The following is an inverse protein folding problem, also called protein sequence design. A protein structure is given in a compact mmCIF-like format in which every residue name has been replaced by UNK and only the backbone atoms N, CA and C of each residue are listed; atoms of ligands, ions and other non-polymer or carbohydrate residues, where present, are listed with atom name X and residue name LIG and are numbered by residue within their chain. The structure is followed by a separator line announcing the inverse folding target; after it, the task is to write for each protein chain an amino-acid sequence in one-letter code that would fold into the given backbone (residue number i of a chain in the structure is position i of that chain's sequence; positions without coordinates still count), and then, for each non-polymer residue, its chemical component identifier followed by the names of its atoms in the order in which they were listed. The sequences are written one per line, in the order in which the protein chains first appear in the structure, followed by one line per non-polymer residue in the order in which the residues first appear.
data_IF_117919074546
#
_entry.id   IF_117919074546
#
_cell.length_a   1.000
_cell.length_b   1.000
_cell.length_c   1.000
_cell.angle_alpha   90.00
_cell.angle_beta   90.00
_cell.angle_gamma   90.00
#
_symmetry.space_group_name_H-M   'P 1'
#
loop_
_entity.id
_entity.type
_entity.pdbx_description
1 polymer ?
#
# COMPACT_ATOMS: atom_id res chain seq x y z
N UNK A 1 56.17 -3.02 -31.86
CA UNK A 1 54.86 -2.39 -32.82
C UNK A 1 53.50 -3.40 -32.35
N UNK A 2 54.07 -4.55 -33.15
CA UNK A 2 52.74 -6.06 -32.65
C UNK A 2 51.79 -5.73 -31.42
N UNK A 3 52.57 -6.26 -30.66
CA UNK A 3 52.38 -5.98 -29.13
C UNK A 3 51.89 -4.75 -28.62
N UNK A 4 51.88 -3.92 -29.51
CA UNK A 4 50.88 -2.43 -28.65
C UNK A 4 49.90 -2.69 -29.17
N UNK A 5 50.04 -2.75 -30.71
CA UNK A 5 48.10 -2.86 -31.29
C UNK A 5 47.55 -3.88 -30.54
N UNK A 6 47.97 -5.17 -30.24
CA UNK A 6 46.95 -5.84 -29.34
C UNK A 6 46.32 -5.99 -28.12
N UNK A 7 47.12 -5.09 -27.31
CA UNK A 7 46.52 -4.04 -26.15
C UNK A 7 46.11 -3.26 -26.47
N UNK A 8 45.92 -2.80 -27.42
CA UNK A 8 44.70 -1.42 -27.95
C UNK A 8 43.60 -1.72 -28.09
N UNK A 9 43.41 -2.57 -28.72
CA UNK A 9 42.31 -3.67 -29.30
C UNK A 9 41.58 -4.16 -28.76
N UNK A 10 42.19 -4.89 -27.48
CA UNK A 10 41.89 -5.91 -26.02
C UNK A 10 40.90 -4.55 -25.26
N UNK A 11 41.89 -3.29 -25.25
CA UNK A 11 41.22 -2.42 -24.56
C UNK A 11 39.88 -1.51 -25.13
N UNK A 12 40.31 -1.54 -26.38
CA UNK A 12 38.76 -0.90 -26.81
C UNK A 12 37.90 -1.90 -27.04
N UNK A 13 38.06 -2.90 -27.11
CA UNK A 13 36.96 -4.06 -26.90
C UNK A 13 36.35 -4.16 -25.52
N UNK A 14 36.71 -3.88 -24.45
CA UNK A 14 36.58 -3.93 -23.12
C UNK A 14 35.89 -2.42 -22.56
N UNK A 15 35.94 -1.18 -23.38
CA UNK A 15 35.01 0.10 -23.07
C UNK A 15 33.99 -0.01 -24.09
N UNK A 16 33.78 -0.89 -25.21
CA UNK A 16 32.75 -1.46 -25.97
C UNK A 16 32.08 -1.98 -25.27
N UNK A 17 32.18 -2.78 -24.22
CA UNK A 17 31.63 -3.70 -23.44
C UNK A 17 31.34 -3.21 -22.14
N UNK A 18 31.80 -2.04 -21.22
CA UNK A 18 31.50 -1.12 -20.51
C UNK A 18 30.50 0.13 -20.76
N UNK A 19 30.32 0.08 -21.58
CA UNK A 19 29.38 1.48 -22.16
C UNK A 19 27.91 0.61 -23.07
N UNK A 20 27.82 -0.64 -22.93
CA UNK A 20 26.60 -1.74 -23.65
C UNK A 20 25.87 -1.84 -22.10
N UNK A 21 24.87 -0.86 -21.17
CA UNK A 21 23.98 -0.82 -20.72
C UNK A 21 24.00 0.02 -19.61
N UNK A 22 24.04 1.46 -20.20
CA UNK A 22 23.41 3.07 -19.41
C UNK A 22 22.59 3.36 -20.28
N UNK A 23 21.20 2.98 -20.97
CA UNK A 23 20.50 3.60 -21.09
C UNK A 23 19.39 3.42 -20.30
N UNK A 24 19.06 4.49 -19.40
CA UNK A 24 17.75 4.47 -18.44
C UNK A 24 16.88 3.63 -19.42
N UNK A 25 16.15 3.30 -18.64
CA UNK A 25 14.99 2.14 -19.32
C UNK A 25 13.94 3.27 -19.71
N UNK A 26 13.58 3.31 -20.79
CA UNK A 26 13.04 4.44 -21.81
C UNK A 26 11.64 5.31 -20.87
N UNK A 27 11.54 4.40 -19.52
CA UNK A 27 10.23 5.01 -19.32
C UNK A 27 10.95 5.78 -17.59
N UNK A 28 11.20 6.54 -17.78
CA UNK A 28 11.21 8.00 -16.32
C UNK A 28 10.42 7.70 -15.37
N UNK A 29 10.64 7.91 -14.44
CA UNK A 29 9.64 8.54 -13.47
C UNK A 29 8.13 8.98 -14.28
N UNK A 30 7.05 8.87 -13.28
CA UNK A 30 5.42 9.37 -13.88
C UNK A 30 5.62 10.99 -14.00
N UNK A 31 6.87 11.60 -13.79
CA UNK A 31 6.91 13.12 -14.15
C UNK A 31 7.11 13.56 -15.70
N UNK A 32 6.09 12.47 -16.57
CA UNK A 32 5.53 12.53 -18.15
C UNK A 32 4.13 12.83 -17.65
N UNK A 33 3.95 12.49 -16.62
CA UNK A 33 2.28 13.08 -16.58
C UNK A 33 2.17 14.19 -16.20
N UNK A 34 3.07 15.53 -16.56
CA UNK A 34 3.16 16.33 -16.72
C UNK A 34 2.65 17.35 -17.74
N UNK A 35 2.97 16.71 -18.82
CA UNK A 35 3.14 16.66 -20.15
C UNK A 35 1.71 15.83 -21.12
N UNK A 36 0.77 15.29 -20.28
CA UNK A 36 -0.33 14.54 -20.91
C UNK A 36 -1.26 15.57 -20.73
N UNK A 37 -1.40 16.93 -22.01
CA UNK A 37 -2.43 17.63 -22.78
C UNK A 37 -3.73 16.64 -23.01
N UNK A 38 -5.25 16.63 -22.27
CA UNK A 38 -5.62 16.17 -21.96
C UNK A 38 -6.56 16.60 -23.61
N UNK A 39 -6.44 15.60 -24.62
CA UNK A 39 -7.69 15.93 -26.05
C UNK A 39 -9.17 15.93 -25.19
N UNK A 40 -9.90 16.95 -26.06
CA UNK A 40 -10.84 17.11 -26.07
C UNK A 40 -11.72 15.90 -26.03
N UNK A 41 -12.58 15.30 -24.76
CA UNK A 41 -12.92 13.73 -24.70
C UNK A 41 -12.30 12.73 -23.62
N UNK A 42 -11.20 13.28 -23.47
CA UNK A 42 -10.20 12.10 -22.33
C UNK A 42 -10.95 12.12 -21.07
N UNK A 43 -11.42 11.23 -20.58
CA UNK A 43 -11.76 10.85 -19.24
C UNK A 43 -10.52 11.45 -17.70
N UNK A 44 -11.05 12.20 -16.54
CA UNK A 44 -9.53 12.34 -16.15
C UNK A 44 -10.44 12.45 -14.52
N UNK A 45 -9.59 12.54 -13.38
CA UNK A 45 -10.19 12.65 -12.19
C UNK A 45 -10.46 14.03 -12.01
N UNK A 46 -11.42 14.48 -11.47
CA UNK A 46 -11.46 16.37 -10.77
C UNK A 46 -11.44 16.36 -9.79
N UNK A 47 -10.78 17.30 -9.09
CA UNK A 47 -11.13 17.46 -7.50
C UNK A 47 -12.19 18.14 -6.80
N UNK A 48 -12.86 17.22 -5.95
CA UNK A 48 -14.29 17.89 -5.40
C UNK A 48 -13.90 19.01 -3.91
N UNK A 49 -13.41 20.17 -4.37
CA UNK A 49 -13.90 20.85 -3.19
C UNK A 49 -14.52 21.23 -2.17
N UNK A 50 -14.06 21.72 -0.64
CA UNK A 50 -12.77 21.72 -0.53
C UNK A 50 -12.05 20.39 0.17
N UNK A 51 -11.12 20.03 0.57
CA UNK A 51 -10.55 18.76 0.78
C UNK A 51 -11.28 18.83 2.10
N UNK A 52 -11.07 17.84 2.95
CA UNK A 52 -11.52 17.33 4.95
C UNK A 52 -10.07 17.77 5.07
N UNK A 53 -9.90 18.67 6.23
CA UNK A 53 -9.19 19.33 6.95
C UNK A 53 -9.29 18.50 8.62
N UNK A 54 -7.92 18.87 9.55
CA UNK A 54 -8.65 18.84 10.86
C UNK A 54 -7.92 17.77 10.93
N UNK A 55 -6.72 17.01 10.48
CA UNK A 55 -5.82 15.92 10.56
C UNK A 55 -4.38 16.39 10.83
N UNK A 56 -3.79 15.64 11.12
CA UNK A 56 -2.41 15.36 11.27
C UNK A 56 -0.81 14.28 11.02
N UNK A 57 -0.39 14.53 9.51
CA UNK A 57 0.05 13.59 9.58
C UNK A 57 -0.67 11.99 9.60
N UNK A 58 -2.00 12.31 8.48
CA UNK A 58 -2.58 10.75 8.29
C UNK A 58 -1.54 9.70 7.51
N UNK A 59 -1.75 8.58 8.05
CA UNK A 59 -1.06 7.78 7.76
C UNK A 59 -1.62 6.57 6.70
N UNK A 60 -3.32 6.39 6.75
CA UNK A 60 -3.90 5.27 6.38
C UNK A 60 -5.46 6.27 6.26
N UNK A 61 -6.11 5.29 5.08
CA UNK A 61 -7.61 5.93 5.22
C UNK A 61 -8.50 4.91 5.01
N UNK A 62 -9.47 4.15 5.24
CA UNK A 62 -10.33 3.27 5.18
C UNK A 62 -11.75 3.75 4.99
N UNK A 63 -12.92 3.59 4.07
CA UNK A 63 -14.15 3.27 4.21
C UNK A 63 -14.71 2.22 4.47
N UNK A 64 -15.50 2.13 5.34
CA UNK A 64 -16.02 0.78 6.39
C UNK A 64 -16.95 0.21 4.98
N UNK A 65 -17.66 -0.85 5.62
CA UNK A 65 -18.74 -1.96 5.18
C UNK A 65 -19.83 -0.46 5.71
N UNK A 66 -19.54 -0.38 6.71
CA UNK A 66 -21.12 0.39 7.48
C UNK A 66 -21.10 2.36 6.58
N UNK A 67 -19.88 2.36 5.63
CA UNK A 67 -20.19 4.01 5.30
C UNK A 67 -19.57 4.43 5.66
N UNK A 68 -18.73 4.31 7.10
CA UNK A 68 -18.20 5.63 7.36
C UNK A 68 -16.64 5.45 7.12
N UNK A 69 -16.03 7.03 7.49
CA UNK A 69 -14.67 7.14 6.98
C UNK A 69 -14.05 6.72 7.73
N UNK A 70 -12.73 5.59 8.31
CA UNK A 70 -11.70 6.23 9.06
C UNK A 70 -10.22 6.46 8.63
N UNK A 71 -9.95 7.30 9.70
CA UNK A 71 -8.48 8.03 9.66
C UNK A 71 -7.32 8.19 10.26
N UNK A 72 -6.10 6.90 9.95
CA UNK A 72 -5.43 7.11 11.03
C UNK A 72 -4.61 8.42 11.03
N UNK A 73 -4.92 8.81 12.02
CA UNK A 73 -4.41 10.38 12.36
C UNK A 73 -2.82 10.36 13.26
N UNK A 74 -2.17 9.77 12.51
CA UNK A 74 -0.81 9.48 13.35
C UNK A 74 -0.29 10.64 14.22
N UNK A 75 -0.34 12.19 13.55
CA UNK A 75 0.29 13.19 14.19
C UNK A 75 -0.38 13.27 15.47
N UNK A 76 -1.64 12.99 15.25
CA UNK A 76 -2.52 13.45 16.85
C UNK A 76 -2.39 12.23 17.37
N UNK A 77 -1.92 10.76 17.38
CA UNK A 77 -2.08 9.94 18.20
C UNK A 77 -3.53 9.01 18.18
N UNK A 78 -4.41 9.42 17.28
CA UNK A 78 -5.27 8.94 16.88
C UNK A 78 -6.37 8.43 15.79
N UNK A 79 -7.37 7.61 16.20
CA UNK A 79 -8.26 7.33 14.82
C UNK A 79 -9.51 8.01 14.64
N UNK A 80 -9.57 8.67 14.26
CA UNK A 80 -10.76 9.74 13.26
C UNK A 80 -11.79 8.92 12.75
N UNK A 81 -12.78 9.63 13.32
CA UNK A 81 -14.13 8.39 12.39
C UNK A 81 -14.97 9.91 11.93
N UNK A 82 -15.35 9.85 10.45
CA UNK A 82 -15.91 10.83 9.52
C UNK A 82 -17.39 10.38 9.14
N UNK A 83 -18.45 10.90 8.41
CA UNK A 83 -19.32 10.34 7.25
C UNK A 83 -18.61 10.38 6.08
N UNK A 84 -19.00 9.90 5.00
CA UNK A 84 -18.63 10.62 3.60
C UNK A 84 -18.88 12.16 3.27
N UNK A 85 -19.50 12.71 3.90
CA UNK A 85 -19.61 14.24 3.63
C UNK A 85 -18.48 15.37 4.18
N UNK A 86 -17.49 14.56 4.84
CA UNK A 86 -16.37 14.81 5.86
C UNK A 86 -16.56 15.41 6.95
N UNK A 87 -17.98 14.96 7.78
CA UNK A 87 -18.21 15.63 8.99
C UNK A 87 -17.59 14.82 9.82
N UNK A 88 -17.38 15.31 10.95
CA UNK A 88 -16.68 14.64 12.26
C UNK A 88 -17.44 14.57 12.76
N UNK A 89 -17.77 12.87 13.35
CA UNK A 89 -18.14 12.07 13.81
C UNK A 89 -17.75 11.66 15.16
N UNK A 90 -16.27 11.44 15.78
CA UNK A 90 -15.73 10.87 16.83
C UNK A 90 -14.55 10.55 16.60
N UNK A 91 -13.03 10.35 17.64
CA UNK A 91 -12.17 9.57 17.51
C UNK A 91 -12.06 8.81 18.68
N UNK A 92 -10.69 7.98 18.79
CA UNK A 92 -10.19 6.93 19.64
C UNK A 92 -9.14 7.37 19.51
N UNK A 93 -7.87 7.72 20.87
CA UNK A 93 -6.66 7.73 21.42
C UNK A 93 -5.79 6.24 20.55
N UNK A 94 -5.29 5.74 19.75
CA UNK A 94 -4.23 5.08 19.60
C UNK A 94 -2.88 5.30 19.33
N UNK A 95 -1.73 5.39 19.80
CA UNK A 95 -0.66 5.65 19.72
C UNK A 95 0.21 5.36 18.08
N UNK A 96 0.56 6.23 17.67
CA UNK A 96 1.00 5.64 16.34
C UNK A 96 0.10 5.00 15.21
N UNK A 97 -0.93 5.24 15.14
CA UNK A 97 -1.88 4.34 14.39
C UNK A 97 -0.89 4.20 12.48
N UNK A 98 -1.01 3.06 11.66
CA UNK A 98 -0.30 3.52 11.14
C UNK A 98 -1.12 2.19 9.49
N UNK A 99 -1.83 1.31 9.95
CA UNK A 99 -3.05 0.49 9.14
C UNK A 99 -4.40 0.54 9.67
N UNK A 100 -5.42 0.44 8.62
CA UNK A 100 -6.59 0.01 8.97
C UNK A 100 -6.99 -0.98 8.06
N UNK A 101 -8.38 -1.62 9.01
CA UNK A 101 -8.98 -2.39 7.73
C UNK A 101 -10.58 -2.79 8.87
N UNK A 102 -11.67 -3.02 8.00
CA UNK A 102 -12.93 -3.44 9.07
C UNK A 102 -13.14 -5.22 8.55
N UNK A 103 -13.55 -5.75 9.54
CA UNK A 103 -13.56 -6.71 9.37
C UNK A 103 -15.41 -7.00 8.90
N UNK A 104 -16.18 -8.16 8.88
CA UNK A 104 -17.30 -8.74 8.43
C UNK A 104 -18.25 -8.45 9.30
N UNK A 105 -17.76 -8.40 10.57
CA UNK A 105 -18.20 -8.05 11.88
C UNK A 105 -18.72 -6.45 12.25
N UNK A 106 -17.96 -5.62 11.51
CA UNK A 106 -17.62 -4.32 11.26
C UNK A 106 -16.56 -3.91 12.29
N UNK A 107 -16.36 -4.41 13.15
CA UNK A 107 -15.52 -4.09 13.82
C UNK A 107 -13.90 -3.52 12.87
N UNK A 108 -13.37 -2.70 13.63
CA UNK A 108 -12.11 -1.99 12.79
C UNK A 108 -10.70 -2.74 13.67
N UNK A 109 -9.71 -3.26 12.69
CA UNK A 109 -8.93 -3.77 12.86
C UNK A 109 -7.31 -2.52 12.41
N UNK A 110 -6.45 -2.27 13.94
CA UNK A 110 -6.01 -1.04 13.70
C UNK A 110 -4.30 -1.30 14.25
N UNK A 111 -3.73 -1.37 13.16
CA UNK A 111 -2.00 -1.22 13.48
C UNK A 111 -1.44 -0.20 14.12
N UNK A 112 -1.11 -0.27 14.91
CA UNK A 112 -0.45 1.34 15.87
C UNK A 112 0.73 0.69 17.09
N UNK A 113 0.89 1.21 18.17
CA UNK A 113 2.11 0.99 19.01
C UNK A 113 1.28 1.35 20.35
N UNK A 114 1.89 0.81 21.35
CA UNK A 114 1.61 0.06 22.91
C UNK A 114 2.99 1.43 23.53
N UNK A 115 2.87 2.22 24.78
CA UNK A 115 4.30 2.93 25.34
C UNK A 115 3.96 2.10 26.44
N UNK A 116 5.40 1.82 26.51
CA UNK A 116 5.76 0.97 27.75
C UNK A 116 6.05 1.93 28.48
N UNK A 117 6.85 1.31 29.88
CA UNK A 117 6.81 2.06 31.53
C UNK A 117 8.40 2.57 31.16
N UNK A 118 9.22 2.09 30.03
CA UNK A 118 10.42 2.65 30.05
C UNK A 118 10.56 3.32 29.46
N UNK A 119 9.20 4.41 28.47
CA UNK A 119 9.15 4.97 27.86
C UNK A 119 9.42 4.62 25.68
N UNK A 120 9.93 3.47 25.19
CA UNK A 120 9.92 2.99 24.43
C UNK A 120 8.15 2.55 23.80
N UNK A 121 8.14 2.43 22.99
CA UNK A 121 6.57 1.99 22.08
C UNK A 121 7.49 0.84 21.46
N UNK A 122 6.20 -0.30 21.66
CA UNK A 122 6.23 -1.26 20.78
C UNK A 122 5.14 -1.47 19.64
N UNK A 123 5.58 -2.21 18.55
CA UNK A 123 4.33 -2.28 17.64
C UNK A 123 3.18 -3.32 17.59
N UNK A 124 1.75 -3.25 17.55
CA UNK A 124 0.69 -3.75 18.20
C UNK A 124 -0.45 -3.65 17.35
N UNK A 125 -1.33 -4.69 17.17
CA UNK A 125 -2.50 -4.61 16.53
C UNK A 125 -3.58 -4.65 17.11
N UNK A 126 -4.58 -4.16 17.39
CA UNK A 126 -5.92 -3.88 17.95
C UNK A 126 -7.02 -4.14 17.42
N UNK A 127 -8.45 -4.17 18.04
CA UNK A 127 -9.48 -4.38 17.94
C UNK A 127 -10.58 -3.24 18.60
N UNK A 128 -11.12 -2.58 17.58
CA UNK A 128 -12.03 -1.94 18.42
C UNK A 128 -13.71 -2.43 18.00
N UNK A 129 -14.41 -2.34 19.00
CA UNK A 129 -16.11 -3.20 18.83
C UNK A 129 -16.42 -1.88 18.69
N UNK A 130 -16.68 -1.88 17.60
CA UNK A 130 -18.16 -0.61 17.20
C UNK A 130 -19.35 -0.94 17.21
N UNK A 131 -19.83 -2.19 16.72
CA UNK A 131 -21.41 -2.84 17.23
C UNK A 131 -21.57 -2.52 18.11
N UNK A 132 -21.37 -3.30 19.01
CA UNK A 132 -21.21 -2.87 20.43
C UNK A 132 -21.87 -2.17 21.31
N UNK A 133 -21.34 -0.98 20.29
CA UNK A 133 -21.63 0.68 21.02
C UNK A 133 -22.01 1.65 19.91
N UNK A 134 -22.60 0.61 19.05
CA UNK A 134 -24.32 1.65 18.02
C UNK A 134 -22.71 2.36 17.30
N UNK A 135 -21.82 2.20 16.80
CA UNK A 135 -20.54 2.72 16.05
C UNK A 135 -20.02 4.36 16.40
N UNK A 136 -20.41 4.18 18.04
CA UNK A 136 -19.75 5.13 18.60
C UNK A 136 -18.47 5.20 18.76
N UNK A 137 -17.37 5.49 17.94
CA UNK A 137 -15.98 5.12 18.01
C UNK A 137 -15.09 5.48 19.63
N UNK A 138 -15.81 6.63 20.22
CA UNK A 138 -15.39 7.60 21.16
C UNK A 138 -15.04 6.48 22.96
N UNK A 139 -16.50 5.75 22.88
CA UNK A 139 -16.64 4.73 23.81
C UNK A 139 -16.55 3.19 23.37
N UNK A 140 -16.18 2.70 22.18
CA UNK A 140 -15.57 1.60 21.74
C UNK A 140 -14.69 1.00 22.75
N UNK A 141 -14.75 -0.94 22.76
CA UNK A 141 -13.57 -1.48 23.72
C UNK A 141 -12.09 -1.50 22.84
N UNK A 142 -11.39 -1.75 23.27
CA UNK A 142 -9.96 -1.70 22.53
C UNK A 142 -9.81 -3.21 23.08
N UNK A 143 -9.26 -4.47 22.12
CA UNK A 143 -9.05 -5.16 22.56
C UNK A 143 -7.32 -4.96 22.10
N UNK A 144 -6.14 -5.87 22.58
CA UNK A 144 -5.46 -5.85 21.85
C UNK A 144 -5.20 -7.33 21.21
N UNK A 145 -4.73 -7.40 19.75
CA UNK A 145 -4.74 -8.85 19.34
C UNK A 145 -3.48 -9.25 19.40
N UNK A 146 -2.42 -8.18 18.99
CA UNK A 146 -1.12 -8.73 19.03
C UNK A 146 -0.15 -7.51 19.07
N UNK A 147 1.02 -7.70 19.80
CA UNK A 147 2.27 -7.05 20.13
C UNK A 147 3.73 -7.89 20.03
N UNK A 148 4.36 -7.00 19.73
CA UNK A 148 6.03 -7.62 19.55
C UNK A 148 7.02 -6.88 20.63
N UNK A 149 6.25 -7.72 21.67
CA UNK A 149 6.60 -7.04 22.60
C UNK A 149 8.66 -7.38 23.37
N UNK A 150 8.95 -8.41 22.36
CA UNK A 150 10.25 -9.01 22.61
C UNK A 150 11.36 -7.97 21.30
N UNK A 151 10.45 -6.98 20.11
CA UNK A 151 11.24 -6.61 18.94
C UNK A 151 10.52 -4.96 19.02
N UNK A 152 11.08 -4.16 19.77
CA UNK A 152 10.40 -2.97 19.77
C UNK A 152 10.54 -2.02 18.50
N UNK A 153 11.35 -2.60 17.67
CA UNK A 153 11.98 -2.11 16.36
C UNK A 153 10.68 -2.59 15.31
N UNK A 154 10.20 -3.21 15.39
CA UNK A 154 9.03 -4.32 14.54
C UNK A 154 7.71 -3.30 14.84
N UNK A 155 7.24 -2.90 13.18
CA UNK A 155 5.87 -1.87 12.70
C UNK A 155 4.63 -2.88 11.87
N UNK A 156 3.52 -2.80 12.08
CA UNK A 156 1.98 -3.12 11.40
C UNK A 156 1.93 -1.51 10.63
N UNK A 157 1.55 -2.42 8.97
CA UNK A 157 1.90 -1.29 8.06
C UNK A 157 0.77 -1.56 7.62
N UNK A 158 0.28 -2.41 7.92
CA UNK A 158 -1.15 -3.33 6.39
C UNK A 158 -1.53 -4.04 7.38
N UNK A 159 -3.30 -4.43 6.65
CA UNK A 159 -4.52 -5.48 7.41
C UNK A 159 -5.06 -5.71 6.40
N UNK A 160 -5.12 -6.53 6.09
CA UNK A 160 -6.40 -7.34 4.72
C UNK A 160 -7.34 -8.15 5.37
N UNK A 161 -8.42 -8.04 5.24
CA UNK A 161 -8.96 -8.76 5.60
C UNK A 161 -9.67 -9.51 4.57
N UNK A 162 -9.99 -10.86 4.33
CA UNK A 162 -10.39 -12.00 3.20
C UNK A 162 -11.92 -12.22 3.74
N UNK A 163 -12.36 -13.00 2.76
CA UNK A 163 -14.25 -13.15 2.59
C UNK A 163 -14.31 -13.82 3.40
N UNK A 164 -13.59 -14.66 4.07
CA UNK A 164 -13.73 -15.84 5.18
C UNK A 164 -13.67 -15.34 6.54
N UNK A 165 -13.34 -13.77 6.66
CA UNK A 165 -12.85 -13.24 8.11
C UNK A 165 -11.75 -13.51 8.52
N UNK A 166 -11.02 -14.25 7.99
CA UNK A 166 -9.61 -14.18 8.46
C UNK A 166 -8.80 -12.63 8.13
N UNK A 167 -7.41 -13.24 8.31
CA UNK A 167 -7.03 -11.17 8.01
C UNK A 167 -5.55 -11.61 7.97
N UNK A 168 -4.73 -11.03 7.06
CA UNK A 168 -3.34 -10.61 6.83
C UNK A 168 -3.09 -9.47 7.95
N UNK A 169 -1.85 -9.27 8.57
CA UNK A 169 -0.94 -8.19 8.81
C UNK A 169 0.37 -8.29 8.14
N UNK A 170 0.46 -7.40 7.22
CA UNK A 170 1.89 -6.85 7.48
C UNK A 170 2.53 -5.95 8.45
N UNK A 171 3.70 -6.64 8.74
CA UNK A 171 4.84 -6.51 9.98
C UNK A 171 6.51 -6.16 8.98
N UNK A 172 6.82 -5.05 9.68
CA UNK A 172 7.70 -4.35 8.64
C UNK A 172 8.78 -4.05 9.70
N UNK A 173 10.07 -4.43 9.86
CA UNK A 173 11.18 -3.89 10.74
C UNK A 173 12.71 -3.89 10.14
N UNK A 174 13.55 -3.45 10.69
CA UNK A 174 14.75 -3.24 10.18
C UNK A 174 15.77 -4.39 9.59
N UNK A 175 15.57 -5.67 10.23
CA UNK A 175 16.21 -6.87 10.62
C UNK A 175 15.72 -7.68 10.08
N UNK A 176 16.51 -8.40 8.72
CA UNK A 176 15.72 -9.24 8.11
C UNK A 176 17.00 -10.45 7.95
N UNK A 177 17.64 -10.46 8.89
CA UNK A 177 18.70 -11.46 8.66
C UNK A 177 18.64 -12.59 9.09
N UNK A 178 17.23 -12.64 10.19
CA UNK A 178 16.79 -14.27 10.58
C UNK A 178 15.76 -15.01 9.84
N UNK A 179 16.38 -16.30 10.06
CA UNK A 179 15.92 -17.08 8.77
C UNK A 179 14.67 -17.63 9.21
N UNK A 180 14.24 -17.83 10.61
CA UNK A 180 12.98 -18.26 11.67
C UNK A 180 11.79 -17.07 11.27
N UNK A 181 12.34 -16.05 11.92
CA UNK A 181 11.71 -14.92 12.38
C UNK A 181 12.48 -13.67 12.13
N UNK A 182 12.41 -13.18 10.35
CA UNK A 182 12.71 -12.19 10.11
C UNK A 182 11.58 -11.00 10.52
N UNK A 183 12.54 -9.45 10.74
CA UNK A 183 11.64 -8.56 11.07
C UNK A 183 9.83 -8.69 9.86
N UNK A 184 10.35 -8.25 8.74
CA UNK A 184 9.51 -8.38 7.71
C UNK A 184 8.98 -9.42 7.51
N UNK A 185 7.17 -9.68 7.52
CA UNK A 185 6.64 -10.65 7.26
C UNK A 185 5.05 -10.47 7.29
N UNK A 186 4.47 -11.02 6.81
CA UNK A 186 3.28 -11.28 6.44
C UNK A 186 2.37 -12.12 7.60
N UNK A 187 1.80 -11.85 8.08
CA UNK A 187 1.15 -12.63 8.97
C UNK A 187 -0.29 -13.33 9.20
N UNK A 188 -0.97 -14.30 9.13
CA UNK A 188 -1.96 -14.81 9.18
C UNK A 188 -2.65 -14.99 10.11
N UNK A 189 -3.98 -14.41 10.23
CA UNK A 189 -4.72 -14.89 11.68
C UNK A 189 -6.23 -15.29 11.52
N UNK A 190 -6.78 -16.02 12.48
CA UNK A 190 -8.39 -16.76 12.34
C UNK A 190 -9.30 -15.36 12.32
N UNK A 191 -10.61 -15.22 12.13
CA UNK A 191 -11.60 -14.67 12.09
C UNK A 191 -11.87 -14.32 13.66
N UNK A 192 -11.02 -15.19 14.95
CA UNK A 192 -11.25 -15.09 16.19
C UNK A 192 -9.64 -14.69 16.40
N UNK A 193 -8.71 -13.87 16.13
CA UNK A 193 -7.88 -13.15 16.31
C UNK A 193 -6.51 -14.23 16.74
N UNK A 194 -6.63 -15.27 16.32
CA UNK A 194 -6.06 -16.44 16.51
C UNK A 194 -4.80 -16.24 15.46
N UNK A 195 -3.44 -15.82 16.02
CA UNK A 195 -2.26 -16.37 14.64
C UNK A 195 -2.50 -17.60 14.40
N UNK A 196 -2.27 -18.22 12.74
CA UNK A 196 -2.33 -19.44 12.40
C UNK A 196 -0.94 -19.40 11.60
N UNK A 197 -0.52 -18.85 11.04
CA UNK A 197 1.40 -19.27 10.57
C UNK A 197 1.73 -17.62 9.71
N UNK A 198 2.79 -17.24 9.47
CA UNK A 198 3.35 -16.42 8.45
C UNK A 198 2.88 -17.31 7.33
N UNK A 199 2.62 -15.92 6.41
CA UNK A 199 2.99 -15.99 4.55
C UNK A 199 4.05 -17.24 4.15
N UNK A 200 4.46 -18.19 4.00
CA UNK A 200 5.61 -18.71 3.91
C UNK A 200 6.08 -18.45 2.13
N UNK A 201 5.42 -18.58 1.40
CA UNK A 201 5.84 -18.15 0.04
C UNK A 201 6.00 -16.57 -0.27
N UNK A 202 6.64 -16.14 0.82
CA UNK A 202 6.94 -14.60 0.41
C UNK A 202 8.54 -15.00 1.58
N UNK A 203 9.76 -15.02 0.44
CA UNK A 203 10.86 -14.76 0.82
C UNK A 203 10.88 -13.52 1.50
N UNK A 204 11.84 -12.96 2.45
CA UNK A 204 12.54 -11.55 2.83
C UNK A 204 13.91 -11.87 2.42
N UNK A 205 14.40 -10.79 1.72
CA UNK A 205 16.15 -10.59 1.75
C UNK A 205 15.64 -9.06 0.32
N UNK A 206 16.96 -8.79 0.23
CA UNK A 206 17.08 -8.07 -0.77
C UNK A 206 17.64 -8.65 -2.38
N UNK A 207 16.89 -9.72 -2.53
CA UNK A 207 16.82 -10.38 -3.82
C UNK A 207 16.28 -9.36 -4.73
N UNK A 208 16.21 -8.91 -5.67
CA UNK A 208 15.08 -9.00 -7.07
C UNK A 208 14.02 -9.44 -7.41
N UNK A 209 13.72 -10.71 -6.73
CA UNK A 209 12.69 -11.46 -7.22
C UNK A 209 11.51 -10.72 -6.50
N UNK A 210 10.18 -11.42 -7.29
CA UNK A 210 8.97 -10.73 -7.15
C UNK A 210 8.49 -11.25 -5.91
N UNK A 211 9.19 -12.51 -5.31
CA UNK A 211 8.81 -13.13 -4.21
C UNK A 211 9.77 -12.93 -3.01
N UNK A 212 10.36 -12.09 -3.34
CA UNK A 212 11.05 -11.43 -1.70
C UNK A 212 10.06 -9.80 -1.64
N UNK A 213 9.73 -9.93 -0.17
CA UNK A 213 9.54 -8.71 0.63
C UNK A 213 10.30 -7.89 1.45
N UNK A 214 10.22 -6.70 1.22
CA UNK A 214 11.27 -6.04 2.18
C UNK A 214 11.02 -4.63 2.52
N UNK A 215 10.61 -4.30 3.85
CA UNK A 215 10.51 -2.53 4.13
C UNK A 215 8.62 -2.75 3.41
N UNK A 216 7.93 -3.46 3.65
CA UNK A 216 6.70 -3.75 3.55
C UNK A 216 6.15 -2.57 4.09
N UNK A 217 4.71 -1.26 3.19
CA UNK A 217 4.39 -0.49 3.72
C UNK A 217 3.18 -0.38 3.22
N UNK A 218 2.32 -1.11 3.11
CA UNK A 218 0.95 -1.26 3.06
C UNK A 218 0.07 -3.14 2.37
N UNK A 219 -0.67 -3.30 2.57
CA UNK A 219 -1.78 -4.37 2.56
C UNK A 219 -3.19 -4.28 1.72
N UNK A 220 -3.97 -4.76 0.72
CA UNK A 220 -4.88 -5.03 0.56
C UNK A 220 -5.43 -6.05 0.06
N UNK A 221 -6.51 -6.64 0.64
CA UNK A 221 -7.31 -7.97 -0.11
C UNK A 221 -7.89 -7.50 -1.04
N UNK A 222 -8.29 -8.36 -2.01
CA UNK A 222 -9.78 -8.31 -2.72
C UNK A 222 -10.85 -8.54 -2.36
N UNK A 223 -11.84 -7.54 -2.65
CA UNK A 223 -13.71 -8.14 -1.75
C UNK A 223 -13.73 -9.20 -1.97
N UNK A 224 -13.62 -9.77 -3.01
CA UNK A 224 -14.42 -11.48 -3.46
C UNK A 224 -13.46 -12.20 -3.87
N UNK A 225 -12.67 -12.21 -3.38
CA UNK A 225 -11.31 -13.18 -3.33
C UNK A 225 -10.57 -13.21 -2.08
N UNK A 226 -9.89 -14.37 -2.26
CA UNK A 226 -8.15 -14.31 -1.37
C UNK A 226 -6.74 -14.06 -2.10
N UNK A 227 -7.36 -13.31 -2.51
CA UNK A 227 -6.42 -12.43 -3.45
C UNK A 227 -5.83 -11.26 -2.71
N UNK A 228 -4.45 -10.68 -2.82
CA UNK A 228 -4.38 -9.45 -2.09
C UNK A 228 -3.23 -8.59 -2.85
N UNK A 229 -3.01 -7.40 -2.68
CA UNK A 229 -1.35 -6.53 -3.13
C UNK A 229 -0.95 -6.25 -2.09
N UNK A 230 0.37 -6.44 -1.41
CA UNK A 230 1.27 -6.14 -0.82
C UNK A 230 1.97 -4.79 -1.46
N UNK A 231 2.35 -4.06 -0.55
CA UNK A 231 3.29 -2.81 -1.29
C UNK A 231 4.42 -2.82 -0.27
N UNK A 232 5.36 -2.18 -0.46
CA UNK A 232 6.71 -2.27 -0.11
C UNK A 232 7.59 -0.86 -0.95
N UNK A 233 8.43 -0.59 -0.36
CA UNK A 233 9.51 0.36 -0.27
C UNK A 233 10.27 0.10 -1.73
N UNK A 234 10.63 0.94 -2.75
CA UNK A 234 11.22 0.40 -3.63
C UNK A 234 12.92 -0.09 -3.46
N UNK A 235 13.39 0.41 -2.24
CA UNK A 235 14.35 0.38 -1.99
C UNK A 235 14.53 -0.90 -1.53
N UNK A 236 16.01 -1.08 -1.66
CA UNK A 236 16.75 -2.97 -2.65
C UNK A 236 15.75 -3.82 -2.95
N UNK A 237 14.60 -4.17 -4.11
CA UNK A 237 13.27 -4.02 -4.39
C UNK A 237 13.39 -3.92 -5.68
N UNK A 238 13.12 -4.92 -6.71
CA UNK A 238 12.37 -3.66 -8.26
C UNK A 238 11.26 -3.50 -8.22
N UNK A 239 10.17 -4.05 -6.80
CA UNK A 239 8.70 -4.36 -7.60
C UNK A 239 7.87 -3.53 -6.10
N UNK A 240 7.51 -2.59 -6.48
CA UNK A 240 7.00 -2.28 -4.99
C UNK A 240 5.53 -2.61 -4.95
N UNK A 241 5.13 -2.69 -5.78
CA UNK A 241 3.34 -3.32 -5.17
C UNK A 241 3.67 -4.68 -6.03
N UNK A 242 3.33 -6.10 -5.76
CA UNK A 242 2.92 -7.99 -5.67
C UNK A 242 1.44 -7.44 -5.59
N UNK A 243 0.87 -8.45 -6.66
CA UNK A 243 -0.54 -8.86 -6.79
C UNK A 243 -0.18 -10.50 -6.22
N UNK A 244 -0.75 -10.64 -5.49
CA UNK A 244 -0.78 -12.23 -5.00
C UNK A 244 -1.87 -12.81 -5.02
N UNK A 245 -1.82 -14.22 -6.00
CA UNK A 245 -3.23 -14.67 -6.06
C UNK A 245 -3.64 -15.92 -5.03
N UNK A 246 -4.59 -16.14 -4.57
CA UNK A 246 -4.57 -17.60 -3.34
C UNK A 246 -4.62 -18.58 -4.79
N UNK A 247 -3.89 -20.07 -4.45
CA UNK A 247 -4.49 -21.32 -5.18
C UNK A 247 -4.23 -22.27 -3.96
N UNK A 248 -5.42 -22.91 -4.33
CA UNK A 248 -5.74 -24.33 -3.75
C UNK A 248 -5.45 -25.65 -4.38
N UNK A 249 -5.04 -26.06 -4.66
CA UNK A 249 -4.50 -27.61 -5.04
C UNK A 249 -4.46 -28.94 -4.33
N UNK A 250 -4.29 -30.32 -4.43
CA UNK A 250 -4.72 -31.40 -3.94
C UNK A 250 -2.90 -30.79 -3.06
N UNK A 251 -2.09 -30.20 -3.38
CA UNK A 251 -0.53 -30.36 -3.29
C UNK A 251 -0.12 -29.17 -2.98
N UNK A 252 -0.79 -27.98 -2.59
CA UNK A 252 -0.51 -26.60 -2.18
C UNK A 252 -1.68 -25.98 -2.20
N UNK A 253 -1.29 -25.25 -1.11
CA UNK A 253 -2.57 -23.93 -0.39
C UNK A 253 -2.03 -23.10 -0.31
N UNK A 254 -1.64 -21.57 -0.61
CA UNK A 254 -1.43 -20.52 -0.26
C UNK A 254 -1.25 -19.42 -1.44
N UNK A 255 -0.65 -18.40 -1.33
CA UNK A 255 -0.58 -17.33 -2.56
C UNK A 255 1.18 -17.03 -3.09
N UNK A 256 0.90 -17.11 -4.42
CA UNK A 256 1.72 -16.98 -5.16
C UNK A 256 1.42 -15.82 -6.26
N UNK A 257 2.62 -14.97 -6.78
CA UNK A 257 2.57 -13.68 -7.92
C UNK A 257 1.83 -13.86 -8.97
N UNK A 258 1.01 -13.42 -9.05
CA UNK A 258 -0.29 -12.95 -10.26
C UNK A 258 0.91 -13.27 -11.49
N UNK A 259 1.80 -12.07 -11.40
CA UNK A 259 2.13 -11.90 -12.83
C UNK A 259 4.11 -12.49 -12.61
N UNK A 260 4.42 -13.13 -14.00
CA UNK A 260 5.78 -13.59 -13.94
C UNK A 260 6.68 -12.19 -14.68
N UNK A 261 7.78 -11.68 -14.04
CA UNK A 261 8.37 -10.66 -14.55
C UNK A 261 9.26 -11.17 -15.53
N UNK A 262 9.27 -12.87 -15.72
CA UNK A 262 10.21 -13.38 -16.96
C UNK A 262 9.68 -13.55 -17.82
N UNK A 263 8.30 -13.68 -17.75
CA UNK A 263 7.29 -14.25 -19.30
C UNK A 263 7.27 -12.83 -19.87
N UNK A 264 7.60 -12.28 -20.94
CA UNK A 264 7.73 -10.91 -21.41
C UNK A 264 6.02 -10.97 -21.90
N UNK A 265 5.36 -11.91 -22.36
CA UNK A 265 4.17 -11.88 -23.17
C UNK A 265 3.60 -11.23 -22.32
N UNK A 266 3.29 -11.86 -20.63
CA UNK A 266 2.64 -11.34 -19.29
C UNK A 266 3.56 -10.18 -18.73
N UNK A 267 4.74 -9.70 -19.71
CA UNK A 267 6.11 -8.77 -18.92
C UNK A 267 5.08 -7.25 -19.48
N UNK A 268 4.39 -7.34 -20.45
CA UNK A 268 3.39 -6.17 -20.55
C UNK A 268 2.29 -5.86 -19.50
N UNK A 269 2.43 -6.54 -17.92
CA UNK A 269 1.55 -6.41 -17.09
C UNK A 269 2.14 -4.72 -16.41
N UNK A 270 1.70 -3.73 -16.36
CA UNK A 270 2.22 -2.60 -16.35
C UNK A 270 1.76 -2.31 -14.43
N UNK A 271 1.29 -3.22 -13.57
CA UNK A 271 1.26 -3.45 -12.32
C UNK A 271 2.77 -3.85 -12.06
N UNK A 272 3.21 -5.05 -12.40
CA UNK A 272 4.35 -5.28 -11.83
C UNK A 272 5.27 -4.99 -12.73
N UNK A 273 5.42 -3.67 -13.15
CA UNK A 273 6.81 -3.24 -13.94
C UNK A 273 7.97 -2.39 -12.58
N UNK A 274 9.14 -3.17 -12.90
CA UNK A 274 10.36 -2.87 -12.18
C UNK A 274 10.28 -1.23 -12.02
N UNK A 275 10.96 -0.88 -10.67
CA UNK A 275 10.98 0.82 -10.19
C UNK A 275 10.06 1.71 -10.96
N UNK A 276 8.40 0.91 -11.24
CA UNK A 276 7.07 2.05 -11.07
C UNK A 276 7.15 2.81 -10.02
N UNK A 277 7.14 2.15 -9.08
CA UNK A 277 6.83 2.98 -7.91
C UNK A 277 8.08 3.03 -6.92
N UNK A 278 7.88 4.32 -5.96
CA UNK A 278 9.19 4.51 -4.94
C UNK A 278 8.84 4.50 -3.57
N UNK A 279 7.95 4.74 -3.31
CA UNK A 279 7.11 4.49 -1.87
C UNK A 279 5.99 4.76 -1.99
N UNK A 280 5.09 3.42 -2.38
CA UNK A 280 3.60 3.27 -2.58
C UNK A 280 3.02 2.85 -1.02
N UNK A 281 2.02 3.92 -0.16
CA UNK A 281 1.69 3.26 0.77
C UNK A 281 0.04 3.07 0.82
N UNK A 282 -0.61 3.53 -0.17
CA UNK A 282 -1.70 3.42 0.02
C UNK A 282 -2.41 2.22 -1.34
N UNK A 283 -3.43 1.24 -1.05
CA UNK A 283 -3.95 0.65 -2.07
C UNK A 283 -5.56 0.89 -1.99
N UNK A 284 -6.47 0.87 -2.79
CA UNK A 284 -7.80 0.92 -3.03
C UNK A 284 -8.17 0.34 -4.39
N UNK A 285 -9.53 -0.43 -4.33
CA UNK A 285 -10.04 -0.97 -5.37
C UNK A 285 -11.85 -0.61 -5.55
N UNK A 286 -11.87 -0.08 -6.45
CA UNK A 286 -13.27 -0.19 -7.17
C UNK A 286 -13.73 -1.36 -7.23
N UNK A 287 -14.84 -1.30 -6.09
CA UNK A 287 -15.70 -2.92 -5.96
C UNK A 287 -16.96 -3.27 -7.06
N UNK A 288 -16.48 -2.18 -8.10
CA UNK A 288 -17.81 -2.61 -9.14
C UNK A 288 -16.48 -3.13 -10.21
N UNK A 289 -15.84 -1.74 -10.61
CA UNK A 289 -15.27 -1.99 -11.72
C UNK A 289 -14.06 -2.74 -11.65
N UNK A 290 -13.57 -3.19 -10.33
CA UNK A 290 -12.03 -3.59 -9.99
C UNK A 290 -10.90 -3.02 -10.32
N UNK A 291 -10.90 -1.40 -10.60
CA UNK A 291 -10.12 -0.61 -11.04
C UNK A 291 -8.84 -0.76 -9.57
N UNK A 292 -8.04 -0.85 -9.85
CA UNK A 292 -6.98 -0.37 -8.71
C UNK A 292 -6.47 0.91 -8.36
N UNK A 293 -6.30 1.12 -7.54
CA UNK A 293 -5.38 2.79 -7.37
C UNK A 293 -4.22 2.20 -5.84
N UNK A 294 -3.17 3.13 -6.83
CA UNK A 294 -2.03 2.86 -5.82
C UNK A 294 -1.58 3.90 -5.59
N UNK A 295 -1.68 4.51 -4.23
CA UNK A 295 -0.89 6.21 -3.39
C UNK A 295 0.53 5.74 -3.70
N UNK A 296 1.56 6.27 -4.05
CA UNK A 296 3.38 6.59 -4.11
C UNK A 296 3.45 7.54 -3.33
N UNK A 297 3.71 8.27 -2.13
CA UNK A 297 4.30 8.73 -1.07
C UNK A 297 5.20 10.04 -1.94
N UNK A 298 6.16 9.07 -2.35
CA UNK A 298 7.51 9.75 -2.75
C UNK A 298 6.96 10.36 -4.19
N UNK A 299 6.23 10.09 -4.86
CA UNK A 299 5.96 10.60 -6.21
C UNK A 299 4.76 11.34 -6.31
N UNK A 300 4.06 11.59 -5.18
CA UNK A 300 3.14 12.38 -4.99
C UNK A 300 1.59 12.42 -5.91
N UNK A 301 1.96 10.71 -6.19
CA UNK A 301 1.26 10.53 -7.32
C UNK A 301 -0.08 9.08 -6.93
N UNK A 302 -0.77 9.20 -8.14
CA UNK A 302 -2.09 7.83 -8.14
C UNK A 302 -2.10 7.59 -9.04
N UNK A 303 -1.67 6.20 -9.00
CA UNK A 303 -1.55 5.23 -10.02
C UNK A 303 -2.49 4.40 -10.49
N UNK A 304 -3.50 4.75 -11.45
CA UNK A 304 -4.77 3.62 -11.61
C UNK A 304 -4.57 2.50 -12.78
N UNK A 305 -5.09 1.33 -12.21
CA UNK A 305 -4.97 0.14 -13.08
C UNK A 305 -6.39 -0.64 -13.57
N UNK A 306 -6.58 -1.23 -14.26
CA UNK A 306 -8.11 -1.84 -14.77
C UNK A 306 -7.69 -3.60 -13.60
N UNK A 307 -8.17 -4.33 -14.08
CA UNK A 307 -8.67 -5.22 -12.72
C UNK A 307 -8.01 -6.25 -13.61
N UNK A 308 -7.14 -5.99 -14.43
CA UNK A 308 -5.96 -7.16 -15.35
C UNK A 308 -4.51 -6.40 -15.00
N UNK A 309 -4.57 -5.33 -14.17
CA UNK A 309 -3.19 -4.82 -14.00
C UNK A 309 -2.67 -4.02 -14.69
N UNK A 310 -3.45 -3.72 -16.16
CA UNK A 310 -3.37 -2.86 -16.86
C UNK A 310 -3.05 -1.04 -16.72
N UNK A 311 -2.08 -0.17 -17.00
CA UNK A 311 -2.03 0.91 -16.29
C UNK A 311 -3.11 1.57 -17.11
N UNK A 312 -3.85 2.83 -16.68
CA UNK A 312 -4.60 3.82 -17.20
C UNK A 312 -4.33 5.12 -17.16
N UNK A 313 -4.44 5.72 -18.62
CA UNK A 313 -3.99 7.31 -18.63
C UNK A 313 -4.68 8.15 -17.44
N UNK A 314 -6.05 8.01 -16.68
CA UNK A 314 -6.62 8.27 -15.70
C UNK A 314 -5.69 8.71 -14.21
N UNK A 315 -4.51 7.96 -14.45
CA UNK A 315 -3.45 8.14 -13.33
C UNK A 315 -3.26 9.80 -13.42
N UNK A 316 -3.06 10.30 -12.20
CA UNK A 316 -2.71 11.49 -11.66
C UNK A 316 -1.36 11.78 -10.79
N UNK A 317 -0.97 13.21 -10.68
CA UNK A 317 -0.01 13.34 -9.73
C UNK A 317 -0.46 15.04 -9.19
N UNK A 318 0.24 15.87 -8.55
CA UNK A 318 0.42 16.76 -7.91
C UNK A 318 -0.02 18.03 -8.54
N UNK A 319 0.15 17.60 -9.53
CA UNK A 319 -0.11 19.01 -10.37
C UNK A 319 -1.90 18.98 -11.14
N UNK A 320 -2.18 17.90 -10.85
CA UNK A 320 -3.65 18.01 -10.57
C UNK A 320 -4.42 18.89 -9.37
N UNK A 321 -3.84 19.37 -8.20
CA UNK A 321 -3.84 19.87 -7.34
C UNK A 321 -3.22 21.06 -7.08
N UNK A 322 -2.69 21.31 -7.73
CA UNK A 322 -1.67 22.97 -8.02
C UNK A 322 -0.68 22.48 -7.36
N UNK A 323 0.18 21.70 -7.15
CA UNK A 323 1.04 20.84 -5.84
C UNK A 323 0.66 20.52 -4.32
N UNK A 324 -0.89 20.81 -4.08
CA UNK A 324 -1.53 20.73 -3.01
C UNK A 324 -1.21 19.29 -2.72
N UNK A 325 -1.43 18.49 -3.26
CA UNK A 325 -1.35 17.39 -3.12
C UNK A 325 0.08 16.62 -2.62
N UNK A 326 1.02 16.76 -1.75
CA UNK A 326 2.42 16.68 -1.76
C UNK A 326 2.69 15.22 -1.04
N UNK A 327 1.93 14.56 -0.56
CA UNK A 327 2.13 13.06 0.34
C UNK A 327 1.21 12.49 0.71
N UNK A 328 0.59 11.29 -0.95
CA UNK A 328 -0.30 11.06 -0.47
C UNK A 328 -0.03 9.08 0.13
N UNK A 329 -0.58 9.63 1.31
CA UNK A 329 -0.59 8.36 2.00
C UNK A 329 -1.13 7.31 2.28
N UNK A 330 -2.89 6.99 2.27
CA UNK A 330 -3.67 6.40 2.08
C UNK A 330 -4.89 6.48 0.97
N UNK A 331 -5.31 5.52 0.60
CA UNK A 331 -6.42 5.86 -0.82
C UNK A 331 -7.88 4.53 -0.29
N UNK A 332 -9.11 5.79 -0.66
CA UNK A 332 -10.10 4.56 -0.46
C UNK A 332 -11.45 5.23 -1.93
N UNK A 333 -11.90 4.26 -2.11
CA UNK A 333 -12.72 4.41 -3.47
C UNK A 333 -14.00 3.87 -2.83
N UNK A 334 -15.06 4.96 -3.25
CA UNK A 334 -16.56 4.31 -3.06
C UNK A 334 -17.48 5.41 -3.45
N UNK A 335 -18.58 4.92 -3.70
CA UNK A 335 -19.65 5.38 -4.72
C UNK A 335 -18.70 6.09 -5.94
N UNK A 336 -17.75 6.12 -6.61
CA UNK A 336 -17.27 6.58 -7.67
C UNK A 336 -16.24 7.85 -7.51
N UNK A 337 -16.30 8.06 -6.11
CA UNK A 337 -15.47 9.04 -5.28
C UNK A 337 -14.00 8.31 -4.77
N UNK A 338 -12.86 8.91 -5.26
CA UNK A 338 -11.84 8.47 -4.56
C UNK A 338 -11.34 9.41 -3.62
N UNK A 339 -10.58 9.04 -2.40
CA UNK A 339 -10.80 9.76 -1.20
C UNK A 339 -9.10 9.30 -1.18
N UNK A 340 -8.49 10.65 -0.54
CA UNK A 340 -6.56 10.24 -0.54
C UNK A 340 -6.77 11.29 0.79
N UNK A 341 -6.09 10.09 1.82
CA UNK A 341 -5.16 11.29 2.58
C UNK A 341 -4.01 11.54 2.32
N UNK A 342 -3.40 12.73 2.64
CA UNK A 342 -2.67 13.41 2.71
C UNK A 342 -1.56 13.69 3.74
N UNK A 343 -0.64 12.99 4.00
CA UNK A 343 0.49 13.50 5.21
C UNK A 343 0.86 14.82 5.48
N UNK A 344 1.34 15.49 4.13
CA UNK A 344 1.89 16.78 4.02
C UNK A 344 1.04 17.84 4.08
N UNK A 345 0.19 17.88 3.12
CA UNK A 345 -1.36 18.62 3.41
C UNK A 345 -1.94 18.82 4.45
N UNK A 346 -2.00 17.66 5.43
CA UNK A 346 -3.14 17.38 6.77
C UNK A 346 -4.75 17.09 6.47
N UNK A 347 -4.97 16.35 5.28
CA UNK A 347 -6.11 16.17 4.69
C UNK A 347 -6.56 15.41 3.86
N UNK A 348 -7.89 15.58 3.52
CA UNK A 348 -8.10 14.20 2.62
C UNK A 348 -8.88 14.81 0.81
N UNK A 349 -8.22 14.78 0.26
CA UNK A 349 -8.39 15.20 -0.96
C UNK A 349 -9.43 14.02 -1.53
N UNK A 350 -10.34 14.67 -2.56
CA UNK A 350 -11.36 14.14 -2.87
C UNK A 350 -11.55 14.20 -4.39
N UNK A 351 -11.53 13.05 -5.41
CA UNK A 351 -11.79 13.22 -6.71
C UNK A 351 -12.70 12.51 -7.52
N UNK A 352 -13.47 12.88 -8.45
CA UNK A 352 -14.32 12.30 -8.65
C UNK A 352 -14.04 11.86 -10.49
N UNK A 353 -14.13 11.14 -11.37
CA UNK A 353 -13.81 11.03 -12.56
C UNK A 353 -15.10 11.55 -13.85
N UNK A 354 -14.14 12.47 -14.88
CA UNK A 354 -15.31 13.75 -15.24
C UNK A 354 -16.78 13.47 -15.67
N UNK A 355 -16.51 11.49 -16.13
CA UNK A 355 -17.58 10.96 -16.57
C UNK A 355 -18.49 10.35 -15.65
N UNK A 356 -18.60 11.02 -14.46
CA UNK A 356 -19.14 10.62 -13.63
C UNK A 356 -19.86 11.81 -12.25
N UNK A 357 -19.93 13.26 -13.10
CA UNK A 357 -20.31 14.22 -12.75
C UNK A 357 -21.49 14.25 -12.89
#
# INVERSE_FOLDING_TARGET
MKKLAHIVVVLGIIVVWLTGCTKPYPYGPVTDLEQVKFKTGDTAYLEINPPFGGLNGPTSLLIGNDNLMYVADAGNSRIVMMNLAGAFLGERPILQPSALAQDLRLDLLVGGSIAKSSGDTVGAVFRIHLVEVAHQLAVAVIDTVWKEDAHPERRFVGIAVMPDNQYLIARTGPDNSSFIDPDTRILRFSDQDRFITPVTDLATGTGTGITYINRLTGLRAFPNSHDFIVLQSSEGVAYGAVWMTYQLSSDFEGWLPKFDPTNVIQGSVDFLRPNRYVLPTGVAMDNTRLDIFVADAAQDSIFKFNSKGTFRHESFGSSWTNGRMMRPTGVAFFDKTLYISDAEANCIFRFKLSSDF
#
